data_IF_701134135053
#
_entry.id   IF_701134135053
#
_cell.length_a   1.000
_cell.length_b   1.000
_cell.length_c   1.000
_cell.angle_alpha   90.00
_cell.angle_beta   90.00
_cell.angle_gamma   90.00
#
_symmetry.space_group_name_H-M   'P 1'
#
loop_
_entity.id
_entity.type
_entity.pdbx_description
1 polymer ?
#
# COMPACT_ATOMS: atom_id res chain seq x y z
N UNK A 1 -21.13 -31.81 -15.98
CA UNK A 1 -19.91 -32.04 -15.61
C UNK A 1 -19.00 -30.90 -15.14
N UNK A 2 -18.62 -30.06 -13.90
CA UNK A 2 -18.37 -28.75 -13.52
C UNK A 2 -16.82 -29.17 -13.42
N UNK A 3 -16.07 -28.53 -14.53
CA UNK A 3 -14.70 -28.38 -14.62
C UNK A 3 -14.11 -27.03 -13.09
N UNK A 4 -13.28 -26.74 -13.28
CA UNK A 4 -12.42 -25.74 -12.00
C UNK A 4 -11.91 -24.81 -13.50
N UNK A 5 -12.14 -23.97 -13.13
CA UNK A 5 -11.18 -22.36 -14.17
C UNK A 5 -9.99 -22.48 -12.59
N UNK A 6 -8.83 -22.54 -13.37
CA UNK A 6 -7.67 -21.88 -13.02
C UNK A 6 -7.12 -21.13 -13.22
N UNK A 7 -7.09 -19.94 -12.82
CA UNK A 7 -6.07 -18.56 -13.45
C UNK A 7 -4.45 -19.14 -12.57
N UNK A 8 -3.77 -19.17 -13.08
CA UNK A 8 -1.90 -19.10 -12.39
C UNK A 8 -1.24 -17.84 -13.07
N UNK A 9 -0.58 -17.65 -12.28
CA UNK A 9 0.62 -16.17 -12.61
C UNK A 9 2.08 -16.63 -11.49
N UNK A 10 2.38 -16.55 -12.42
CA UNK A 10 4.54 -16.66 -11.79
C UNK A 10 4.79 -14.78 -11.41
N UNK A 11 5.52 -15.13 -10.21
CA UNK A 11 6.40 -13.70 -10.23
C UNK A 11 7.50 -13.84 -9.12
N UNK A 12 8.01 -12.91 -9.34
CA UNK A 12 9.74 -12.79 -8.57
C UNK A 12 10.43 -11.32 -7.95
N UNK A 13 10.77 -11.60 -7.17
CA UNK A 13 11.41 -13.20 -6.36
C UNK A 13 10.21 -13.83 -5.92
N UNK A 14 10.88 -15.14 -5.23
CA UNK A 14 9.83 -16.29 -5.15
C UNK A 14 9.51 -15.72 -3.62
N UNK A 15 10.17 -15.71 -3.21
CA UNK A 15 10.33 -14.76 -1.58
C UNK A 15 9.93 -13.44 -1.25
N UNK A 16 9.41 -12.63 -2.26
CA UNK A 16 8.98 -11.65 -2.17
C UNK A 16 8.08 -11.40 -1.32
N UNK A 17 7.33 -12.51 -0.78
CA UNK A 17 6.15 -12.50 0.23
C UNK A 17 6.46 -13.66 1.65
N UNK A 18 6.78 -13.24 2.83
CA UNK A 18 7.16 -13.80 3.84
C UNK A 18 6.48 -15.57 4.34
N UNK A 19 5.13 -15.17 4.00
CA UNK A 19 4.69 -16.54 4.03
C UNK A 19 3.33 -16.58 2.96
N UNK A 20 3.00 -17.78 2.71
CA UNK A 20 1.70 -18.46 1.94
C UNK A 20 0.58 -17.20 1.90
N UNK A 21 -0.18 -16.65 1.24
CA UNK A 21 -1.20 -15.74 1.28
C UNK A 21 -2.48 -16.55 0.98
N UNK A 22 -3.52 -16.97 1.49
CA UNK A 22 -4.59 -17.21 1.28
C UNK A 22 -5.78 -16.63 1.17
N UNK A 23 -6.66 -16.41 0.13
CA UNK A 23 -7.71 -15.44 0.54
C UNK A 23 -8.85 -16.23 -0.28
N UNK A 24 -9.84 -16.01 0.63
CA UNK A 24 -11.20 -16.49 0.53
C UNK A 24 -12.51 -15.73 -0.25
N UNK A 25 -12.57 -15.36 -1.44
CA UNK A 25 -14.09 -14.75 -1.72
C UNK A 25 -15.00 -15.92 -2.22
N UNK A 26 -16.24 -15.38 -2.01
CA UNK A 26 -17.93 -16.46 -2.22
C UNK A 26 -17.75 -16.71 -4.16
N UNK A 27 -16.67 -16.11 -4.53
CA UNK A 27 -16.33 -16.42 -6.09
C UNK A 27 -15.12 -17.08 -6.37
N UNK A 28 -14.30 -16.91 -5.75
CA UNK A 28 -12.70 -17.56 -5.72
C UNK A 28 -12.15 -18.08 -4.51
N UNK A 29 -11.08 -19.01 -4.59
CA UNK A 29 -10.29 -19.42 -3.68
C UNK A 29 -8.86 -19.11 -4.18
N UNK A 30 -7.85 -18.47 -3.80
CA UNK A 30 -6.54 -17.80 -3.93
C UNK A 30 -5.37 -18.03 -3.26
N UNK A 31 -4.13 -18.62 -3.72
CA UNK A 31 -3.04 -19.12 -2.80
C UNK A 31 -2.11 -17.98 -3.63
N UNK A 32 -1.20 -17.66 -2.80
CA UNK A 32 -0.06 -17.28 -3.41
C UNK A 32 1.25 -17.63 -2.36
N UNK A 33 2.31 -18.50 -3.37
CA UNK A 33 2.77 -19.07 -2.47
C UNK A 33 4.00 -19.41 -3.58
N UNK A 34 5.46 -19.16 -3.12
CA UNK A 34 6.93 -20.09 -3.86
C UNK A 34 6.89 -19.48 -5.43
N UNK A 35 6.60 -18.33 -5.65
CA UNK A 35 6.46 -17.49 -6.95
C UNK A 35 6.05 -18.24 -7.24
N UNK A 36 4.13 -18.38 -7.23
CA UNK A 36 2.88 -19.03 -7.74
C UNK A 36 2.09 -18.02 -7.11
N UNK A 37 1.04 -17.98 -8.02
CA UNK A 37 -0.64 -17.44 -7.64
C UNK A 37 -1.46 -18.30 -8.85
N UNK A 38 -2.07 -18.80 -7.67
CA UNK A 38 -3.43 -19.95 -8.34
C UNK A 38 -4.47 -19.36 -7.62
N UNK A 39 -5.54 -18.76 -8.51
CA UNK A 39 -6.59 -18.45 -8.17
C UNK A 39 -7.57 -20.30 -9.07
N UNK A 40 -8.73 -20.77 -8.24
CA UNK A 40 -9.46 -21.59 -8.30
C UNK A 40 -11.34 -20.80 -8.40
N UNK A 41 -11.77 -21.18 -9.53
CA UNK A 41 -13.13 -20.41 -9.67
C UNK A 41 -14.00 -21.49 -10.53
N UNK A 42 -15.07 -21.51 -9.67
CA UNK A 42 -16.47 -22.11 -10.85
C UNK A 42 -16.96 -21.37 -11.84
N UNK A 43 -17.09 -22.74 -12.92
CA UNK A 43 -17.03 -22.28 -14.32
C UNK A 43 -18.59 -20.96 -14.67
N UNK A 44 -19.61 -21.63 -13.83
CA UNK A 44 -20.86 -20.66 -14.19
C UNK A 44 -20.79 -19.30 -12.93
N UNK A 45 -19.78 -19.13 -12.32
CA UNK A 45 -18.84 -17.43 -12.06
C UNK A 45 -18.52 -16.85 -12.89
N UNK A 46 -17.77 -17.79 -13.12
CA UNK A 46 -16.21 -17.55 -14.30
C UNK A 46 -17.07 -16.68 -15.76
N UNK A 47 -17.71 -17.32 -16.28
CA UNK A 47 -18.24 -17.07 -17.49
C UNK A 47 -19.54 -16.29 -17.31
N UNK A 48 -20.29 -15.87 -16.23
CA UNK A 48 -20.82 -14.56 -16.01
C UNK A 48 -20.54 -13.07 -15.39
N UNK A 49 -18.71 -13.46 -15.08
CA UNK A 49 -18.19 -12.32 -14.49
C UNK A 49 -17.55 -11.60 -16.07
N UNK A 50 -17.73 -10.83 -16.73
CA UNK A 50 -17.16 -10.14 -17.86
C UNK A 50 -15.57 -9.90 -17.34
N UNK A 51 -14.84 -9.64 -17.66
CA UNK A 51 -13.47 -9.22 -17.52
C UNK A 51 -12.72 -9.60 -15.76
N UNK A 52 -12.99 -10.76 -15.30
CA UNK A 52 -13.18 -11.46 -14.31
C UNK A 52 -11.32 -11.56 -13.87
N UNK A 53 -10.83 -12.01 -14.80
CA UNK A 53 -9.35 -12.40 -15.20
C UNK A 53 -8.06 -11.02 -14.74
N UNK A 54 -8.83 -10.39 -15.74
CA UNK A 54 -8.10 -8.84 -15.95
C UNK A 54 -8.08 -7.86 -14.14
N UNK A 55 -9.56 -8.26 -13.50
CA UNK A 55 -9.91 -7.76 -12.77
C UNK A 55 -9.33 -8.44 -11.37
N UNK A 56 -9.33 -9.83 -11.26
CA UNK A 56 -8.27 -10.45 -10.49
C UNK A 56 -6.92 -10.18 -10.41
N UNK A 57 -6.62 -10.12 -12.04
CA UNK A 57 -4.54 -9.45 -12.04
C UNK A 57 -4.57 -8.37 -11.40
N UNK A 58 -5.53 -7.16 -11.22
CA UNK A 58 -5.22 -6.10 -11.03
C UNK A 58 -5.29 -6.13 -9.71
N UNK A 59 -6.27 -6.74 -9.27
CA UNK A 59 -6.23 -6.93 -7.73
C UNK A 59 -4.92 -7.60 -6.77
N UNK A 60 -5.00 -8.31 -8.03
CA UNK A 60 -3.23 -9.19 -7.50
C UNK A 60 -2.19 -7.89 -7.14
N UNK A 61 -1.93 -7.10 -8.42
CA UNK A 61 -1.29 -6.37 -8.65
C UNK A 61 -1.03 -4.97 -7.81
N UNK A 62 -2.13 -4.77 -7.35
CA UNK A 62 -2.68 -3.44 -5.71
C UNK A 62 -1.97 -4.80 -4.90
N UNK A 63 -1.71 -5.97 -4.19
CA UNK A 63 -1.45 -6.29 -3.47
C UNK A 63 -0.13 -6.64 -3.56
N UNK A 64 0.75 -6.87 -4.57
CA UNK A 64 2.46 -6.83 -4.72
C UNK A 64 2.52 -5.40 -4.77
N UNK A 65 1.96 -4.02 -5.31
CA UNK A 65 2.58 -2.79 -4.98
C UNK A 65 2.68 -2.61 -3.14
N UNK A 66 1.36 -3.13 -2.63
CA UNK A 66 1.09 -3.03 -1.43
C UNK A 66 2.31 -3.28 -0.86
N UNK A 67 3.05 -4.41 -1.28
CA UNK A 67 4.02 -5.33 -0.81
C UNK A 67 5.67 -4.33 -1.00
N UNK A 68 5.47 -4.05 -1.99
CA UNK A 68 6.62 -3.66 -2.81
C UNK A 68 6.72 -2.12 -2.12
N UNK A 69 5.60 -1.39 -1.81
CA UNK A 69 5.71 -0.31 -0.85
C UNK A 69 6.14 -0.36 0.31
N UNK A 70 5.73 -1.20 1.07
CA UNK A 70 6.59 -1.36 2.42
C UNK A 70 7.80 -1.74 2.32
N UNK A 71 8.21 -2.93 1.53
CA UNK A 71 9.89 -3.46 1.30
C UNK A 71 10.30 -2.74 0.78
N UNK A 72 10.42 -1.83 -0.62
CA UNK A 72 11.09 -1.13 -1.32
C UNK A 72 11.70 -1.88 -2.38
N UNK A 73 11.07 -3.66 -2.61
CA UNK A 73 11.85 -4.76 -2.96
C UNK A 73 10.97 -4.26 -4.89
N UNK A 74 11.92 -4.52 -5.56
CA UNK A 74 11.32 -4.95 -7.00
C UNK A 74 10.49 -6.59 -7.34
N UNK A 75 9.67 -6.31 -7.91
CA UNK A 75 9.02 -7.32 -8.36
C UNK A 75 8.87 -7.53 -9.65
N UNK A 76 8.80 -8.80 -10.34
CA UNK A 76 7.58 -8.67 -11.74
C UNK A 76 6.53 -10.45 -11.22
N UNK A 77 5.28 -9.64 -12.36
CA UNK A 77 4.22 -10.07 -11.80
C UNK A 77 3.70 -10.58 -13.17
N UNK A 78 3.87 -12.00 -13.98
CA UNK A 78 3.82 -12.35 -14.88
C UNK A 78 2.01 -12.09 -14.94
N UNK A 79 1.37 -11.89 -16.80
CA UNK A 79 -0.10 -12.27 -17.04
C UNK A 79 -0.43 -13.94 -16.43
N UNK A 80 -2.05 -13.98 -16.13
CA UNK A 80 -2.15 -15.00 -15.82
C UNK A 80 -2.14 -16.07 -17.34
N UNK A 81 -2.28 -17.10 -17.08
CA UNK A 81 -2.65 -18.49 -17.59
C UNK A 81 -4.00 -18.70 -17.45
N UNK A 82 -4.78 -19.28 -18.09
CA UNK A 82 -6.12 -20.02 -18.00
C UNK A 82 -6.14 -21.17 -17.98
N UNK A 83 -6.36 -22.28 -17.49
CA UNK A 83 -6.81 -23.97 -17.40
C UNK A 83 -7.94 -23.93 -17.02
N UNK A 84 -8.49 -25.38 -17.65
CA UNK A 84 -10.15 -25.88 -17.02
C UNK A 84 -9.43 -27.64 -16.79
N UNK A 85 -9.54 -27.59 -15.44
CA UNK A 85 -9.18 -28.52 -15.06
C UNK A 85 -10.61 -29.89 -14.32
N UNK A 86 -10.84 -30.72 -15.31
CA UNK A 86 -11.89 -31.53 -15.19
C UNK A 86 -11.97 -32.69 -14.61
N UNK A 87 -13.07 -33.47 -13.60
CA UNK A 87 -13.30 -34.18 -12.87
C UNK A 87 -12.34 -35.66 -12.96
N UNK A 88 -11.50 -36.13 -14.34
CA UNK A 88 -10.91 -36.98 -14.89
C UNK A 88 -9.75 -36.20 -14.57
N UNK A 89 -9.03 -35.16 -14.16
CA UNK A 89 -7.84 -35.19 -13.60
C UNK A 89 -7.34 -34.84 -15.51
N UNK A 90 -8.15 -34.14 -16.22
CA UNK A 90 -7.26 -33.71 -17.78
C UNK A 90 -7.39 -32.20 -17.48
N UNK A 91 -6.51 -31.59 -17.79
CA UNK A 91 -6.27 -29.81 -17.63
C UNK A 91 -5.82 -29.53 -19.07
N UNK A 92 -7.13 -28.41 -19.23
CA UNK A 92 -6.47 -27.53 -20.86
C UNK A 92 -6.25 -26.27 -20.72
N UNK A 93 -4.74 -26.17 -20.89
CA UNK A 93 -4.65 -24.81 -20.54
C UNK A 93 -4.02 -23.70 -21.67
N UNK A 94 -4.22 -22.80 -21.52
CA UNK A 94 -4.03 -21.32 -22.02
C UNK A 94 -2.81 -20.18 -21.97
N UNK A 95 -1.67 -20.15 -22.45
CA UNK A 95 -0.84 -19.49 -22.04
C UNK A 95 -1.24 -18.14 -22.89
N UNK A 96 -0.18 -16.66 -22.40
CA UNK A 96 -0.68 -15.51 -22.67
C UNK A 96 0.90 -14.99 -22.75
N UNK A 97 1.64 -14.81 -23.85
CA UNK A 97 3.00 -15.01 -24.03
C UNK A 97 3.41 -13.06 -23.64
N UNK A 98 3.91 -12.68 -23.02
CA UNK A 98 4.97 -11.68 -22.74
C UNK A 98 6.17 -11.22 -22.32
N UNK A 99 7.02 -10.63 -23.48
CA UNK A 99 8.91 -10.39 -23.10
C UNK A 99 8.88 -9.43 -21.95
N UNK A 100 9.47 -9.96 -21.26
CA UNK A 100 9.94 -9.65 -19.80
C UNK A 100 11.30 -8.76 -19.83
N UNK A 101 11.93 -7.63 -19.31
CA UNK A 101 13.25 -6.96 -19.35
C UNK A 101 13.30 -6.87 -17.74
N UNK A 102 14.37 -7.34 -17.04
CA UNK A 102 14.50 -7.35 -15.67
C UNK A 102 16.13 -6.87 -15.52
N UNK A 103 15.78 -5.54 -14.17
CA UNK A 103 17.26 -4.93 -13.48
C UNK A 103 16.86 -5.33 -12.16
N UNK A 104 17.33 -5.63 -11.00
CA UNK A 104 17.95 -6.52 -9.80
C UNK A 104 18.62 -5.26 -9.32
N UNK A 105 17.98 -4.71 -8.20
CA UNK A 105 18.82 -3.68 -6.75
C UNK A 105 18.77 -4.11 -5.73
N UNK A 106 19.37 -4.44 -5.31
CA UNK A 106 20.09 -5.28 -3.56
C UNK A 106 19.70 -4.22 -2.26
N UNK A 107 18.90 -4.83 -1.76
CA UNK A 107 18.67 -4.98 0.14
C UNK A 107 18.80 -3.61 0.67
N UNK A 108 18.12 -3.90 1.33
CA UNK A 108 18.12 -2.80 3.03
C UNK A 108 17.95 -4.18 4.03
N UNK A 109 18.47 -3.64 4.99
CA UNK A 109 18.62 -4.77 5.95
C UNK A 109 17.53 -4.79 6.94
N UNK A 110 17.27 -6.51 7.78
CA UNK A 110 16.60 -6.42 8.49
C UNK A 110 17.37 -5.81 10.03
N UNK A 111 16.68 -5.25 10.77
CA UNK A 111 17.05 -4.69 12.29
C UNK A 111 16.31 -5.31 13.47
N UNK A 112 17.08 -6.44 14.21
CA UNK A 112 16.86 -7.35 15.70
C UNK A 112 17.85 -6.61 16.75
N UNK A 113 16.44 -5.70 17.30
CA UNK A 113 16.68 -5.22 18.48
C UNK A 113 16.42 -6.32 19.84
N UNK A 114 17.40 -6.94 20.67
CA UNK A 114 17.36 -8.41 21.60
C UNK A 114 17.52 -7.17 22.83
N UNK A 115 17.13 -7.48 24.03
CA UNK A 115 17.60 -7.08 25.44
C UNK A 115 18.97 -7.60 25.62
N UNK A 116 19.69 -7.06 26.73
CA UNK A 116 20.17 -7.51 27.48
C UNK A 116 20.89 -8.53 27.88
N UNK A 117 19.19 -9.57 28.14
CA UNK A 117 18.90 -10.81 28.10
C UNK A 117 19.17 -11.69 27.27
N UNK A 118 18.50 -11.71 26.02
CA UNK A 118 18.27 -11.84 24.40
C UNK A 118 16.96 -12.33 24.51
N UNK A 119 16.17 -11.76 24.73
CA UNK A 119 14.90 -11.58 24.76
C UNK A 119 14.88 -10.10 23.29
N UNK A 120 13.59 -10.83 22.23
CA UNK A 120 13.38 -9.90 21.77
C UNK A 120 12.35 -9.09 22.12
N UNK A 121 12.92 -7.78 22.40
CA UNK A 121 12.16 -6.88 22.49
C UNK A 121 11.25 -6.41 21.99
N UNK A 122 10.93 -6.40 20.13
CA UNK A 122 10.24 -6.33 19.29
C UNK A 122 10.54 -7.12 18.25
N UNK A 123 8.85 -8.28 17.73
CA UNK A 123 8.69 -8.98 16.87
C UNK A 123 8.55 -8.02 15.92
N UNK A 124 9.69 -7.91 14.49
CA UNK A 124 9.42 -6.68 13.41
C UNK A 124 8.75 -7.67 12.73
N UNK A 125 8.51 -8.76 12.75
CA UNK A 125 8.28 -9.63 11.41
C UNK A 125 6.58 -9.91 11.70
N UNK A 126 6.32 -9.93 12.61
CA UNK A 126 4.54 -9.73 12.84
C UNK A 126 4.14 -8.91 13.01
N UNK A 127 4.58 -7.78 13.27
CA UNK A 127 4.15 -6.68 12.88
C UNK A 127 4.17 -5.79 11.70
N UNK A 128 5.63 -6.13 10.41
CA UNK A 128 5.29 -5.98 9.36
C UNK A 128 4.33 -6.89 8.72
N UNK A 129 4.10 -8.48 8.86
CA UNK A 129 2.95 -9.18 8.07
C UNK A 129 1.38 -8.08 8.37
N UNK A 130 1.42 -7.47 9.81
CA UNK A 130 0.08 -6.92 10.13
C UNK A 130 -0.17 -6.05 9.21
N UNK A 131 1.16 -5.38 9.24
CA UNK A 131 0.62 -3.71 8.74
C UNK A 131 1.11 -3.88 7.29
N UNK A 132 1.34 -5.42 6.69
CA UNK A 132 1.10 -5.38 5.38
C UNK A 132 -0.25 -5.98 4.90
N UNK A 133 -0.60 -6.67 5.50
CA UNK A 133 -2.68 -7.46 5.67
C UNK A 133 -3.29 -5.78 5.59
N UNK A 134 -3.55 -5.35 6.69
CA UNK A 134 -3.76 -4.30 7.02
C UNK A 134 -3.53 -2.78 6.13
N UNK A 135 -2.72 -2.61 5.15
CA UNK A 135 -2.99 -1.83 4.25
C UNK A 135 -3.39 -2.38 2.98
N UNK A 136 -3.16 -3.80 2.87
CA UNK A 136 -3.64 -4.24 1.34
C UNK A 136 -5.07 -4.08 1.78
N UNK A 137 -5.61 -4.45 2.97
CA UNK A 137 -6.99 -4.38 3.01
C UNK A 137 -7.66 -3.09 2.88
N UNK A 138 -7.20 -2.06 3.25
CA UNK A 138 -7.51 -0.77 2.72
C UNK A 138 -7.29 -0.41 1.82
N UNK A 139 -6.31 -0.48 0.56
CA UNK A 139 -5.73 -0.63 -0.87
C UNK A 139 -7.35 -1.19 -1.48
N UNK A 140 -7.31 -2.41 -1.32
CA UNK A 140 -9.06 -3.38 -1.65
C UNK A 140 -10.15 -2.51 -1.02
N UNK A 141 -10.19 -2.06 0.32
CA UNK A 141 -11.37 -1.80 0.03
C UNK A 141 -11.61 0.00 -0.40
N UNK A 142 -10.53 0.89 -0.94
CA UNK A 142 -11.10 1.75 -1.30
C UNK A 142 -10.86 1.75 -2.74
N UNK A 143 -9.68 0.94 -3.25
CA UNK A 143 -9.30 1.48 -4.72
C UNK A 143 -10.16 1.60 -5.79
N UNK A 144 -11.45 0.97 -5.34
CA UNK A 144 -12.69 1.09 -6.66
C UNK A 144 -13.41 2.52 -6.57
N UNK A 145 -13.36 2.97 -5.42
CA UNK A 145 -13.76 4.34 -5.11
C UNK A 145 -12.69 5.39 -5.46
N UNK A 146 -11.39 5.43 -5.06
CA UNK A 146 -10.72 6.72 -5.24
C UNK A 146 -9.22 6.41 -5.85
N UNK A 147 -9.41 6.97 -7.25
CA UNK A 147 -8.24 6.68 -8.67
C UNK A 147 -7.21 7.65 -7.96
N UNK A 148 -6.99 8.16 -6.77
CA UNK A 148 -6.00 8.66 -6.72
C UNK A 148 -4.96 7.52 -5.50
N UNK A 149 -5.43 6.54 -5.40
CA UNK A 149 -5.05 5.44 -4.62
C UNK A 149 -4.03 4.74 -5.76
N UNK A 150 -4.91 4.74 -6.90
CA UNK A 150 -3.55 3.73 -8.12
C UNK A 150 -2.56 4.64 -8.16
N UNK A 151 -2.85 6.17 -8.51
CA UNK A 151 -1.99 7.04 -8.78
C UNK A 151 -0.76 7.27 -7.75
N UNK A 152 -0.88 6.96 -6.50
CA UNK A 152 -0.09 6.96 -5.78
C UNK A 152 1.30 5.50 -5.46
N UNK A 153 0.44 5.02 -5.04
CA UNK A 153 0.89 3.29 -5.99
C UNK A 153 1.81 3.02 -6.69
N UNK A 154 0.99 3.55 -7.96
CA UNK A 154 1.96 3.66 -9.13
C UNK A 154 3.20 4.48 -9.14
N UNK A 155 3.18 5.52 -8.44
CA UNK A 155 4.02 6.67 -8.61
C UNK A 155 5.54 6.05 -7.71
N UNK A 156 4.76 5.43 -6.42
CA UNK A 156 6.00 4.89 -5.62
C UNK A 156 6.53 3.59 -6.37
N UNK A 157 5.73 2.66 -7.37
CA UNK A 157 6.33 1.55 -8.20
C UNK A 157 7.30 2.12 -8.85
N UNK A 158 6.90 3.56 -9.91
CA UNK A 158 7.65 4.07 -10.57
C UNK A 158 9.13 4.48 -10.27
N UNK A 159 9.00 4.96 -8.68
CA UNK A 159 10.45 5.04 -8.22
C UNK A 159 11.25 4.17 -8.29
N UNK A 160 10.52 2.51 -7.52
CA UNK A 160 11.37 1.64 -7.64
C UNK A 160 11.87 0.81 -8.79
N UNK A 161 11.20 1.26 -9.50
CA UNK A 161 11.56 0.57 -11.19
C UNK A 161 12.26 1.78 -11.72
N UNK A 162 12.64 2.71 -11.33
CA UNK A 162 13.79 3.87 -11.95
C UNK A 162 14.55 4.43 -10.86
N UNK A 163 15.17 4.16 -10.31
CA UNK A 163 16.07 4.60 -9.53
C UNK A 163 16.56 5.67 -9.77
N UNK A 164 17.07 5.87 -11.28
CA UNK A 164 17.75 7.47 -11.39
C UNK A 164 16.67 8.59 -11.34
N UNK A 165 15.57 8.23 -11.18
CA UNK A 165 14.39 9.51 -10.97
C UNK A 165 13.30 9.23 -9.47
N UNK A 166 14.03 8.19 -8.65
CA UNK A 166 13.43 7.96 -7.43
C UNK A 166 12.51 8.94 -7.02
N UNK A 167 13.56 10.37 -6.63
CA UNK A 167 13.09 11.22 -6.12
C UNK A 167 11.96 12.32 -6.99
N UNK A 168 11.85 12.39 -8.25
CA UNK A 168 11.06 12.98 -9.14
C UNK A 168 9.73 11.78 -8.60
N UNK A 169 9.66 10.70 -8.57
CA UNK A 169 8.62 10.18 -8.74
C UNK A 169 7.99 9.89 -7.23
N UNK A 170 8.79 9.68 -6.14
CA UNK A 170 8.85 10.43 -4.81
C UNK A 170 7.41 11.07 -4.74
N UNK A 171 8.61 12.35 -5.51
CA UNK A 171 7.71 13.88 -5.53
C UNK A 171 5.92 13.83 -6.42
N UNK A 172 5.75 13.29 -6.96
CA UNK A 172 4.25 13.23 -8.00
C UNK A 172 3.36 12.75 -6.68
N UNK A 173 4.08 11.99 -5.70
CA UNK A 173 3.10 11.49 -4.59
C UNK A 173 2.56 12.85 -3.93
N UNK A 174 3.76 13.38 -3.43
CA UNK A 174 3.38 15.01 -2.82
C UNK A 174 2.42 15.89 -3.52
N UNK A 175 2.88 15.77 -4.86
CA UNK A 175 2.26 17.01 -5.85
C UNK A 175 0.82 16.20 -6.08
N UNK A 176 0.22 15.19 -5.94
CA UNK A 176 -0.50 14.55 -6.33
C UNK A 176 -1.43 14.78 -5.20
N UNK A 177 -1.42 14.73 -3.81
CA UNK A 177 -1.94 15.21 -2.37
C UNK A 177 -2.31 16.87 -2.40
N UNK A 178 -1.13 17.55 -3.05
CA UNK A 178 -1.19 18.81 -3.15
C UNK A 178 -1.87 19.20 -3.95
N UNK A 179 -2.97 18.65 -5.35
CA UNK A 179 -3.57 19.30 -6.10
C UNK A 179 -4.60 18.65 -5.56
N UNK A 180 -5.14 17.12 -4.64
CA UNK A 180 -6.67 17.01 -4.01
C UNK A 180 -6.40 18.01 -2.81
N UNK A 181 -5.99 18.40 -2.30
CA UNK A 181 -6.44 19.10 -0.70
C UNK A 181 -5.95 20.76 -0.79
N UNK A 182 -4.70 20.98 -1.88
CA UNK A 182 -4.59 22.77 -1.77
C UNK A 182 -3.10 21.91 -1.02
N UNK A 183 -1.92 22.91 -1.55
CA UNK A 183 -0.56 23.52 -0.64
C UNK A 183 -0.36 23.38 0.90
N UNK A 184 -1.86 24.24 1.17
CA UNK A 184 -1.73 24.71 2.16
C UNK A 184 -2.41 24.05 3.38
N UNK A 185 -3.39 23.41 2.79
CA UNK A 185 -4.20 22.36 3.79
C UNK A 185 -3.86 21.09 3.75
N UNK A 186 -2.98 20.76 2.54
CA UNK A 186 -2.47 19.57 2.39
C UNK A 186 -2.02 18.61 3.64
N UNK A 187 -0.69 19.27 4.42
CA UNK A 187 -0.48 18.74 5.48
C UNK A 187 -1.36 18.77 6.71
N UNK A 188 -2.12 19.69 6.95
CA UNK A 188 -3.06 19.67 7.91
C UNK A 188 -3.92 18.49 8.04
N UNK A 189 -4.63 17.88 6.28
CA UNK A 189 -5.53 17.55 6.53
C UNK A 189 -5.46 15.70 6.81
N UNK A 190 -3.95 15.84 6.19
CA UNK A 190 -3.38 14.63 6.10
C UNK A 190 -2.69 14.33 7.64
N UNK A 191 -2.74 15.41 9.20
CA UNK A 191 -1.96 15.23 10.00
C UNK A 191 -0.07 15.23 10.20
N UNK A 192 0.26 15.65 8.88
CA UNK A 192 1.81 15.76 8.51
C UNK A 192 2.38 17.21 9.16
N UNK A 193 3.55 17.39 9.64
CA UNK A 193 4.09 18.73 10.18
C UNK A 193 4.39 19.17 8.55
N UNK A 194 4.34 20.60 9.10
CA UNK A 194 4.60 21.06 7.68
C UNK A 194 5.57 21.39 7.64
N UNK A 195 6.88 21.38 8.17
CA UNK A 195 8.40 21.12 8.14
C UNK A 195 8.51 19.65 7.38
N UNK A 196 7.89 18.60 7.75
CA UNK A 196 8.50 17.34 7.34
C UNK A 196 8.22 17.67 5.58
N UNK A 197 7.13 18.65 5.56
CA UNK A 197 6.72 18.32 4.25
C UNK A 197 7.26 18.97 3.01
N UNK A 198 7.76 20.71 3.69
CA UNK A 198 8.70 21.27 2.88
C UNK A 198 10.03 21.25 2.85
N UNK A 199 10.37 20.19 4.02
CA UNK A 199 11.98 19.30 3.84
C UNK A 199 12.32 18.04 3.27
N UNK A 200 10.70 17.08 2.85
CA UNK A 200 10.72 16.58 1.53
C UNK A 200 10.83 17.47 0.47
N UNK A 201 10.45 18.28 0.04
CA UNK A 201 9.91 19.25 -1.14
C UNK A 201 11.49 19.60 -1.68
N UNK A 202 12.09 20.00 -0.60
CA UNK A 202 13.39 20.60 -0.62
C UNK A 202 14.70 19.61 -1.20
N UNK A 203 14.55 18.67 -0.29
CA UNK A 203 15.16 16.99 -0.90
C UNK A 203 14.75 16.75 -2.38
N UNK A 204 13.64 16.52 -2.95
CA UNK A 204 13.48 16.64 -3.87
C UNK A 204 13.71 17.18 -5.31
N UNK A 205 13.22 18.59 -4.91
CA UNK A 205 13.17 19.83 -5.69
C UNK A 205 14.44 20.54 -5.44
N UNK A 206 14.46 20.32 -4.74
CA UNK A 206 16.03 22.06 -4.88
C UNK A 206 17.04 21.51 -4.40
N UNK A 207 17.24 21.10 -3.80
CA UNK A 207 18.54 20.08 -3.74
C UNK A 207 19.54 19.82 -5.19
N UNK A 208 20.95 19.70 -5.28
CA UNK A 208 21.84 19.36 -6.47
C UNK A 208 22.06 18.07 -6.56
N UNK A 209 20.24 17.19 -6.37
CA UNK A 209 20.64 15.84 -6.85
C UNK A 209 20.32 15.04 -8.15
N UNK A 210 21.47 13.98 -8.60
CA UNK A 210 20.79 13.46 -10.06
C UNK A 210 20.01 13.09 -10.03
N UNK A 211 19.36 12.62 -8.84
CA UNK A 211 17.46 11.67 -8.85
C UNK A 211 16.82 12.62 -8.79
N UNK A 212 16.67 13.92 -8.21
CA UNK A 212 15.77 14.81 -8.19
C UNK A 212 15.20 15.77 -9.21
N UNK A 213 14.39 16.31 -8.70
CA UNK A 213 13.32 17.37 -10.19
C UNK A 213 14.60 18.50 -11.41
N UNK A 214 15.04 19.12 -10.31
CA UNK A 214 15.52 20.09 -11.35
C UNK A 214 16.91 20.20 -11.82
N UNK A 215 17.44 19.10 -12.26
CA UNK A 215 18.68 18.68 -12.53
C UNK A 215 19.40 19.80 -13.10
N UNK A 216 18.85 20.76 -14.17
CA UNK A 216 19.54 22.14 -15.28
C UNK A 216 19.54 23.28 -14.18
N UNK A 217 18.85 23.45 -13.07
CA UNK A 217 19.26 24.45 -11.80
C UNK A 217 20.90 24.38 -11.73
N UNK A 218 21.75 23.46 -11.25
CA UNK A 218 22.65 22.77 -10.74
C UNK A 218 23.38 22.18 -11.51
N UNK A 219 23.48 21.99 -12.86
CA UNK A 219 23.98 20.95 -14.07
C UNK A 219 25.72 20.39 -13.29
N UNK A 220 26.49 21.88 -13.25
CA UNK A 220 28.08 21.22 -12.07
C UNK A 220 27.69 20.98 -10.97
N UNK A 221 26.97 21.12 -10.28
CA UNK A 221 26.81 20.71 -9.06
C UNK A 221 26.29 18.97 -8.80
N UNK A 222 25.71 18.73 -9.68
CA UNK A 222 25.09 17.55 -9.18
C UNK A 222 25.80 16.30 -8.50
N UNK A 223 25.33 15.58 -7.30
CA UNK A 223 25.61 14.52 -6.62
C UNK A 223 24.45 13.54 -6.99
N UNK A 224 25.02 12.25 -6.63
CA UNK A 224 23.89 11.11 -6.16
C UNK A 224 23.18 11.38 -4.88
N UNK A 225 21.95 11.39 -4.59
CA UNK A 225 21.19 11.03 -3.52
C UNK A 225 22.34 10.26 -2.72
N UNK A 226 22.30 10.65 -1.36
CA UNK A 226 22.95 8.86 -0.21
C UNK A 226 21.85 8.45 0.26
N UNK A 227 21.70 7.48 0.46
CA UNK A 227 20.98 6.03 0.87
C UNK A 227 20.55 6.84 1.74
N UNK A 228 20.76 7.42 2.94
CA UNK A 228 19.95 7.88 4.03
C UNK A 228 19.10 9.06 3.32
N UNK A 229 19.37 9.90 2.41
CA UNK A 229 18.71 10.87 1.94
C UNK A 229 17.08 9.98 1.19
N UNK A 230 17.18 9.08 0.39
CA UNK A 230 16.61 8.06 0.04
C UNK A 230 15.65 7.57 0.76
N UNK A 231 16.32 6.94 1.93
CA UNK A 231 15.11 6.14 3.27
C UNK A 231 14.99 7.35 3.88
N UNK A 232 15.02 8.43 3.91
CA UNK A 232 14.13 9.97 4.54
C UNK A 232 13.11 9.85 3.66
N UNK A 233 13.25 10.16 2.25
CA UNK A 233 12.47 10.29 1.07
C UNK A 233 11.69 9.63 1.00
N UNK A 234 11.53 7.84 0.82
CA UNK A 234 10.98 6.75 1.43
C UNK A 234 10.23 6.88 2.51
N UNK A 235 10.68 6.74 3.44
CA UNK A 235 9.69 6.54 5.01
C UNK A 235 9.22 7.98 4.90
N UNK A 236 9.09 9.23 4.73
CA UNK A 236 8.24 10.21 4.60
C UNK A 236 6.88 9.77 3.09
N UNK A 237 7.37 9.34 2.33
CA UNK A 237 6.32 9.00 1.15
C UNK A 237 5.66 8.07 1.90
N UNK A 238 5.92 6.90 2.28
CA UNK A 238 5.09 5.64 3.34
C UNK A 238 4.19 6.47 4.08
N UNK A 239 4.58 7.22 5.12
CA UNK A 239 3.69 7.72 5.70
C UNK A 239 2.73 8.60 5.30
N UNK A 240 2.99 9.25 4.04
CA UNK A 240 1.48 10.06 3.00
C UNK A 240 1.01 9.59 2.57
N UNK A 241 1.44 7.97 2.35
CA UNK A 241 0.20 7.49 1.69
C UNK A 241 -0.65 6.49 2.66
N UNK A 242 -0.06 6.30 3.80
CA UNK A 242 -0.76 5.56 4.90
C UNK A 242 -1.68 6.53 5.25
N UNK A 243 -1.47 8.09 5.73
CA UNK A 243 -2.06 8.94 6.65
C UNK A 243 -3.30 8.99 5.25
N UNK A 244 -3.18 9.06 4.00
CA UNK A 244 -4.35 9.68 3.03
C UNK A 244 -5.20 7.96 3.01
N UNK A 245 -5.00 6.92 2.87
CA UNK A 245 -5.40 5.86 3.21
C UNK A 245 -6.43 5.56 4.39
N UNK A 246 -5.83 6.14 5.57
CA UNK A 246 -6.53 6.14 6.82
C UNK A 246 -7.72 7.83 6.84
N UNK A 247 -7.17 8.77 5.93
CA UNK A 247 -8.03 9.97 5.29
C UNK A 247 -9.48 9.57 4.67
N UNK A 248 -9.09 9.17 4.09
CA UNK A 248 -10.24 8.24 2.89
C UNK A 248 -11.05 7.47 3.76
N UNK A 249 -10.78 6.68 4.53
CA UNK A 249 -11.38 5.50 5.25
C UNK A 249 -12.38 5.96 6.55
N UNK A 250 -11.57 7.43 7.39
CA UNK A 250 -12.36 8.23 8.25
C UNK A 250 -13.49 8.69 7.44
N UNK A 251 -13.60 9.06 6.56
CA UNK A 251 -14.12 9.82 5.49
C UNK A 251 -15.28 8.93 4.77
N UNK A 252 -14.97 7.83 4.76
CA UNK A 252 -16.01 6.78 3.77
C UNK A 252 -16.76 6.06 5.48
N UNK A 253 -16.51 6.49 6.85
CA UNK A 253 -16.75 6.04 7.72
C UNK A 253 -17.03 6.93 9.03
N UNK A 254 -17.76 7.84 8.66
CA UNK A 254 -18.14 8.96 9.46
C UNK A 254 -18.12 8.30 11.34
N UNK A 255 -18.01 8.00 12.41
CA UNK A 255 -18.27 7.31 13.65
C UNK A 255 -19.48 8.63 13.80
N UNK A 256 -19.97 8.79 14.28
CA UNK A 256 -21.24 9.74 14.79
C UNK A 256 -21.16 9.81 16.16
N UNK A 257 -20.74 11.05 15.90
CA UNK A 257 -20.79 11.76 17.37
C UNK A 257 -19.90 11.52 18.56
N UNK A 258 -18.66 12.20 18.84
CA UNK A 258 -18.10 12.57 19.75
C UNK A 258 -18.48 13.54 20.26
N UNK A 259 -19.43 13.53 21.47
CA UNK A 259 -19.85 14.26 22.06
C UNK A 259 -18.38 14.81 22.93
N UNK A 260 -18.44 16.43 23.33
CA UNK A 260 -17.30 16.33 24.18
C UNK A 260 -17.83 16.24 25.57
N UNK A 261 -17.05 15.27 26.32
CA UNK A 261 -17.23 14.88 28.01
C UNK A 261 -17.04 16.54 28.26
N UNK A 262 -18.12 17.34 28.81
CA UNK A 262 -17.76 18.60 29.16
C UNK A 262 -17.37 18.20 30.73
N UNK A 263 -15.52 18.37 31.08
CA UNK A 263 -15.83 18.44 32.36
C UNK A 263 -16.05 19.85 33.35
N UNK A 264 -17.22 19.48 33.93
CA UNK A 264 -17.53 20.81 34.85
C UNK A 264 -17.81 19.54 36.35
N UNK A 265 -16.60 20.05 37.08
CA UNK A 265 -17.05 19.45 38.81
C UNK A 265 -16.96 20.88 39.45
N UNK A 266 -18.65 20.91 40.12
CA UNK A 266 -18.87 21.07 41.53
C UNK A 266 -19.76 20.69 42.21
N UNK A 267 -19.25 19.95 43.78
CA UNK A 267 -19.83 20.24 44.82
C UNK A 267 -20.97 20.96 44.76
N UNK A 268 -22.24 21.08 45.91
CA UNK A 268 -22.66 20.46 46.92
C UNK A 268 -24.02 20.93 47.68
N UNK A 269 -24.61 20.08 48.37
CA UNK A 269 -25.39 20.21 49.60
C UNK A 269 -26.63 20.88 49.22
N UNK A 270 -28.01 20.40 49.96
CA UNK A 270 -28.72 20.83 50.51
C UNK A 270 -29.84 21.97 51.03
N UNK A 271 -30.78 22.28 50.80
CA UNK A 271 -31.92 22.05 51.47
C UNK A 271 -33.32 22.08 51.28
N UNK A 272 -34.25 21.41 52.00
CA UNK A 272 -35.56 21.15 52.19
C UNK A 272 -36.91 21.09 51.85
N UNK A 273 -37.87 21.02 51.64
CA UNK A 273 -39.08 20.97 51.31
C UNK A 273 -40.26 21.12 52.16
N UNK A 274 -41.73 21.72 51.93
CA UNK A 274 -42.68 22.37 50.62
C UNK A 274 -43.49 22.92 51.38
N UNK A 275 -44.36 23.78 50.48
CA UNK A 275 -45.45 24.58 50.85
C UNK A 275 -46.74 24.63 49.44
N UNK A 276 -48.07 24.81 49.84
CA UNK A 276 -48.80 24.12 49.37
C UNK A 276 -49.90 24.75 48.28
N UNK A 277 -50.82 24.53 48.44
CA UNK A 277 -51.97 24.96 47.38
C UNK A 277 -51.70 25.37 45.71
N UNK A 278 -53.01 24.79 44.82
CA UNK A 278 -54.24 24.63 45.30
C UNK A 278 -54.59 23.43 44.26
#
# INVERSE_FOLDING_TARGET
>A
MQYIVILEWTYTPTEFFEEAIHIGHEDYQMKIEGGKVEARIRPDIYDKIPMMRDALHEALNFRFLSRQFLTHKLYSLSKSSESRLYPDGRKNVRIFAESIMMTCAVGSADILLKDTNGNVIIDSRQDRVHREKELGTLVEKHRSKDKLIALLLKSYSDAVNDPKNELVHLYQIQEALTTRFGKKKAPTKLGIDPTQWDGFKALADDKPLRQGRHRGRNADKLRDATEAELEQARTFVRKLIEAYLRYIDREACPKNGSVPVSHDTTREVHSSPPWTNH
#
